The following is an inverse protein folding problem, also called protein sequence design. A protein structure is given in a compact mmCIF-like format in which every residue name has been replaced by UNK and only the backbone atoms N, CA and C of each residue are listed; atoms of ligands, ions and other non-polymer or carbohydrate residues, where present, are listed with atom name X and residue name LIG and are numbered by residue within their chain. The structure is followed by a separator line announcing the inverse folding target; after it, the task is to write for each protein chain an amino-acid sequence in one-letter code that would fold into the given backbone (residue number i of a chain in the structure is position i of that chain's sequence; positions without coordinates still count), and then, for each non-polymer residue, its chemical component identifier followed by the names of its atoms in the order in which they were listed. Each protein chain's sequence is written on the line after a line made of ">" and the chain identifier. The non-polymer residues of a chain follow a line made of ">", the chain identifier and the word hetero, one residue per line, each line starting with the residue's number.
data_IF_728866985115
#
_entry.id   IF_728866985115
#
_cell.length_a   1.000
_cell.length_b   1.000
_cell.length_c   1.000
_cell.angle_alpha   90.00
_cell.angle_beta   90.00
_cell.angle_gamma   90.00
#
_symmetry.space_group_name_H-M   'P 1'
#
loop_
_entity.id
_entity.type
_entity.pdbx_description
1 polymer ?
#
# COMPACT_ATOMS: atom_id res chain seq x y z
N UNK A 1 0.42 -6.29 -5.32
CA UNK A 1 2.03 -6.26 -4.94
C UNK A 1 2.10 -5.02 -4.19
N UNK A 2 1.93 -3.65 -5.09
CA UNK A 2 2.09 -2.46 -4.65
C UNK A 2 1.31 -2.07 -3.13
N UNK A 3 0.19 -2.23 -2.78
CA UNK A 3 -0.46 -2.47 -1.52
C UNK A 3 -0.27 -3.41 -0.64
N UNK A 4 0.65 -4.36 -0.93
CA UNK A 4 2.09 -5.04 0.31
C UNK A 4 2.86 -3.97 0.67
N UNK A 5 3.67 -3.82 -0.41
CA UNK A 5 4.75 -2.89 0.09
C UNK A 5 4.44 -1.61 0.32
N UNK A 6 3.23 -1.14 0.42
CA UNK A 6 2.82 0.26 1.16
C UNK A 6 2.14 -0.21 2.30
N UNK A 7 1.86 -1.10 2.53
CA UNK A 7 1.35 -1.54 4.42
C UNK A 7 2.58 -2.00 4.96
N UNK A 8 3.59 -2.79 4.47
CA UNK A 8 5.05 -2.97 4.51
C UNK A 8 5.53 -1.87 5.13
N UNK A 9 5.62 -0.81 4.30
CA UNK A 9 6.40 0.18 4.47
C UNK A 9 5.98 1.35 5.41
N UNK A 10 4.46 1.50 5.54
CA UNK A 10 3.72 2.25 6.52
C UNK A 10 3.63 1.85 7.95
N UNK A 11 3.82 0.52 7.77
CA UNK A 11 3.67 0.10 9.44
C UNK A 11 4.98 0.10 10.15
N UNK A 12 6.40 -0.16 8.94
CA UNK A 12 7.84 0.39 9.62
C UNK A 12 7.91 1.97 10.12
N UNK A 13 7.43 2.39 9.22
CA UNK A 13 7.80 4.50 9.16
C UNK A 13 6.92 4.46 10.49
N UNK A 14 5.67 4.38 10.91
CA UNK A 14 4.47 4.91 11.87
C UNK A 14 5.24 3.82 13.07
N UNK A 15 5.66 2.65 13.16
CA UNK A 15 6.31 2.29 14.11
C UNK A 15 7.44 2.51 14.89
N UNK A 16 8.44 3.15 14.28
CA UNK A 16 9.82 3.77 14.25
C UNK A 16 9.59 5.23 14.96
N UNK A 17 8.29 6.04 14.39
CA UNK A 17 8.48 7.38 14.23
C UNK A 17 8.71 8.42 13.41
N UNK A 18 8.58 7.67 12.26
CA UNK A 18 8.61 8.81 10.93
C UNK A 18 7.04 8.96 10.47
N UNK A 19 7.55 10.41 10.05
CA UNK A 19 5.87 10.33 9.33
C UNK A 19 5.89 9.69 7.92
N UNK A 20 4.53 9.33 7.71
CA UNK A 20 4.85 8.50 6.11
C UNK A 20 4.57 9.34 5.07
N UNK A 21 5.68 9.31 3.86
CA UNK A 21 5.77 9.78 2.77
C UNK A 21 5.28 9.40 1.77
N UNK A 22 4.51 10.31 0.91
CA UNK A 22 3.66 9.40 0.11
C UNK A 22 4.25 8.75 -0.78
N UNK A 23 3.15 8.05 -1.68
CA UNK A 23 3.72 6.91 -2.84
C UNK A 23 4.32 7.22 -3.63
N UNK A 24 5.70 7.09 -3.73
CA UNK A 24 6.65 7.06 -4.85
C UNK A 24 6.65 5.80 -6.41
N UNK A 25 5.14 4.99 -6.71
CA UNK A 25 5.25 3.83 -7.41
C UNK A 25 6.33 4.56 -8.40
N UNK A 26 6.76 2.85 -8.91
CA UNK A 26 7.71 2.85 -9.89
C UNK A 26 8.99 3.75 -9.50
N UNK A 27 8.98 3.97 -8.17
CA UNK A 27 10.41 4.62 -8.05
C UNK A 27 10.72 5.89 -8.24
N UNK A 28 9.64 6.49 -8.58
CA UNK A 28 9.42 7.79 -9.01
C UNK A 28 9.81 8.07 -11.06
N UNK A 29 10.68 6.35 -11.55
CA UNK A 29 10.96 6.34 -12.62
C UNK A 29 9.48 6.99 -13.94
N UNK A 30 8.10 6.81 -13.55
CA UNK A 30 7.54 6.30 -14.45
C UNK A 30 6.22 7.30 -13.76
N UNK A 31 5.47 7.76 -14.23
CA UNK A 31 4.12 8.85 -13.83
C UNK A 31 2.60 7.83 -13.66
N UNK A 32 3.44 6.85 -13.03
CA UNK A 32 2.34 5.38 -12.71
C UNK A 32 1.27 5.52 -11.09
N UNK A 33 1.35 6.95 -10.54
CA UNK A 33 0.48 6.86 -9.46
C UNK A 33 -0.60 7.59 -9.19
N UNK A 34 -1.16 7.14 -8.17
CA UNK A 34 -3.21 7.29 -7.62
C UNK A 34 -3.14 8.10 -6.24
N UNK A 35 -4.10 8.65 -6.45
CA UNK A 35 -4.62 8.78 -5.09
C UNK A 35 -4.89 7.52 -3.84
N UNK A 36 -5.36 6.87 -4.79
CA UNK A 36 -5.95 5.03 -4.38
C UNK A 36 -4.80 4.62 -3.48
N UNK A 37 -3.10 4.28 -3.88
CA UNK A 37 -2.08 4.20 -3.08
C UNK A 37 -1.94 5.09 -1.79
N UNK A 38 -2.20 6.47 -1.83
CA UNK A 38 -1.99 7.20 -1.26
C UNK A 38 -2.84 7.22 0.31
N UNK A 39 -3.86 7.13 -0.31
CA UNK A 39 -5.37 7.12 0.41
C UNK A 39 -5.10 5.81 1.39
N UNK A 40 -4.20 4.24 0.80
CA UNK A 40 -4.40 3.58 1.36
C UNK A 40 -3.19 3.62 2.59
N UNK A 41 -2.39 4.34 2.02
CA UNK A 41 -1.20 5.09 3.20
C UNK A 41 -1.39 4.88 4.34
N UNK A 42 -2.40 6.34 3.96
CA UNK A 42 -3.30 7.22 4.93
C UNK A 42 -4.16 6.57 6.59
N UNK A 43 -4.87 5.35 5.45
CA UNK A 43 -5.41 4.76 6.41
C UNK A 43 -4.66 3.69 7.59
N UNK A 44 -3.55 2.43 6.68
CA UNK A 44 -2.33 1.69 7.40
C UNK A 44 -1.78 2.75 8.60
N UNK A 45 -1.49 3.98 7.96
CA UNK A 45 -0.60 4.65 9.06
C UNK A 45 -1.52 4.93 9.76
N UNK A 46 -2.59 5.62 10.26
CA UNK A 46 -3.73 5.46 11.51
C UNK A 46 -3.72 4.42 12.41
N UNK A 47 -3.96 3.09 11.22
CA UNK A 47 -4.04 1.76 12.11
C UNK A 47 -2.87 1.12 12.43
N UNK A 48 -1.98 1.60 12.19
CA UNK A 48 -0.61 1.12 12.62
C UNK A 48 -0.12 1.40 13.97
N UNK A 49 -0.48 2.98 14.50
CA UNK A 49 -0.18 3.81 15.66
C UNK A 49 -0.52 2.15 16.95
N UNK A 50 -1.66 1.74 16.57
CA UNK A 50 -2.09 0.67 18.17
C UNK A 50 -0.87 -0.27 18.09
N UNK A 51 -0.03 -0.72 16.88
CA UNK A 51 1.36 -1.81 17.11
C UNK A 51 2.20 -1.40 17.67
N UNK A 52 2.43 -2.56 18.75
CA UNK A 52 3.71 -2.82 18.99
C UNK A 52 4.75 -3.04 18.16
N UNK A 53 6.39 -2.49 18.37
CA UNK A 53 7.03 -2.82 17.59
C UNK A 53 7.58 -4.33 17.33
N UNK A 54 6.92 -5.56 18.08
CA UNK A 54 7.37 -6.54 17.95
C UNK A 54 6.15 -7.70 16.81
N UNK A 55 4.78 -6.59 17.12
CA UNK A 55 3.52 -7.10 16.41
C UNK A 55 4.03 -6.75 14.57
N UNK A 56 3.93 -5.18 14.81
CA UNK A 56 4.90 -4.73 13.97
C UNK A 56 5.57 -5.81 13.12
N UNK A 57 6.55 -5.61 13.69
CA UNK A 57 8.13 -6.48 12.84
C UNK A 57 7.28 -7.36 12.57
N UNK A 58 7.02 -9.01 13.09
CA UNK A 58 6.05 -10.23 12.63
C UNK A 58 5.02 -10.03 11.68
N UNK A 59 4.43 -8.78 11.26
CA UNK A 59 3.49 -8.43 10.70
C UNK A 59 4.06 -7.79 9.33
N UNK A 60 5.07 -7.35 9.12
CA UNK A 60 5.94 -6.75 8.21
C UNK A 60 6.60 -7.91 7.42
N UNK A 61 6.76 -9.19 8.34
CA UNK A 61 7.98 -9.73 7.85
C UNK A 61 7.02 -11.19 6.79
N UNK A 62 5.82 -10.99 7.02
CA UNK A 62 4.93 -11.68 6.96
C UNK A 62 4.34 -11.16 5.21
N UNK A 63 4.27 -10.00 5.13
CA UNK A 63 4.08 -9.00 4.31
C UNK A 63 4.77 -8.95 3.31
N UNK A 64 6.22 -8.78 3.40
CA UNK A 64 7.49 -9.03 2.85
C UNK A 64 7.15 -10.32 1.96
N UNK A 65 7.41 -11.54 2.24
CA UNK A 65 6.67 -12.90 1.57
C UNK A 65 6.10 -12.78 1.08
N UNK A 66 4.95 -11.63 0.49
CA UNK A 66 3.90 -11.49 -0.54
C UNK A 66 5.06 -11.12 -1.62
N UNK A 67 5.83 -10.33 -1.99
CA UNK A 67 6.45 -10.20 -2.93
C UNK A 67 7.63 -10.05 -2.89
N UNK A 68 8.52 -10.26 -2.04
CA UNK A 68 10.14 -10.86 -2.11
C UNK A 68 10.51 -12.68 -2.32
N UNK A 69 11.42 -12.67 -3.13
CA UNK A 69 12.72 -11.91 -3.84
C UNK A 69 11.58 -11.90 -5.30
N UNK A 70 11.05 -12.93 -6.03
CA UNK A 70 10.39 -12.76 -7.10
C UNK A 70 9.80 -11.62 -8.21
N UNK A 71 9.57 -10.67 -7.29
CA UNK A 71 8.71 -9.30 -7.57
C UNK A 71 9.48 -8.04 -7.10
N UNK A 72 10.49 -8.60 -6.39
CA UNK A 72 11.54 -7.67 -6.63
C UNK A 72 12.25 -7.21 -7.65
N UNK A 73 12.87 -8.55 -8.59
CA UNK A 73 14.03 -8.90 -9.36
C UNK A 73 12.93 -8.63 -10.92
N UNK A 74 11.53 -9.25 -10.91
CA UNK A 74 10.55 -8.39 -12.07
C UNK A 74 9.56 -7.88 -11.31
N UNK A 75 9.49 -6.58 -10.93
CA UNK A 75 8.53 -6.02 -11.03
C UNK A 75 7.21 -5.41 -11.49
N UNK A 76 6.41 -5.67 -11.07
CA UNK A 76 5.01 -5.05 -12.26
C UNK A 76 5.19 -3.74 -11.76
N UNK A 77 5.53 -2.85 -13.15
CA UNK A 77 5.56 -1.62 -13.60
C UNK A 77 4.40 -1.08 -13.41
N UNK A 78 2.99 -1.54 -13.29
CA UNK A 78 1.35 -1.42 -12.69
C UNK A 78 1.17 -0.54 -14.10
N UNK A 79 0.43 0.82 -14.00
CA UNK A 79 -0.18 1.30 -15.06
C UNK A 79 -0.31 2.89 -14.86
N UNK A 80 -0.19 3.99 -16.32
CA UNK A 80 -0.47 5.37 -15.86
C UNK A 80 -1.63 5.77 -15.25
N UNK A 81 -2.15 6.88 -14.56
CA UNK A 81 -2.73 7.28 -14.03
C UNK A 81 -4.15 7.02 -14.89
N UNK A 82 -4.27 7.49 -16.14
CA UNK A 82 -5.49 7.52 -17.22
C UNK A 82 -5.95 5.83 -17.33
N UNK A 83 -5.12 5.06 -17.18
CA UNK A 83 -5.32 3.59 -17.36
C UNK A 83 -6.23 3.34 -15.79
N UNK A 84 -5.90 4.20 -14.55
CA UNK A 84 -6.43 3.47 -13.69
C UNK A 84 -7.59 4.50 -13.11
N UNK A 85 -7.99 5.12 -13.67
CA UNK A 85 -9.04 6.17 -13.50
C UNK A 85 -9.87 6.92 -14.80
N UNK A 86 -10.57 7.18 -14.36
CA UNK A 86 -12.01 7.78 -15.29
C UNK A 86 -11.52 9.18 -15.04
N UNK A 87 -10.73 10.09 -16.49
CA UNK A 87 -10.63 11.18 -16.37
C UNK A 87 -11.31 12.43 -15.95
N UNK A 88 -12.78 12.10 -16.31
CA UNK A 88 -13.64 13.26 -16.53
C UNK A 88 -14.05 12.91 -14.96
N UNK A 89 -14.21 12.20 -14.09
CA UNK A 89 -14.68 12.08 -13.09
C UNK A 89 -13.71 11.81 -11.81
N UNK A 90 -12.55 11.63 -12.34
CA UNK A 90 -11.79 11.11 -10.89
C UNK A 90 -11.79 10.13 -10.25
N UNK A 91 -12.90 9.64 -10.61
CA UNK A 91 -12.94 7.99 -10.02
C UNK A 91 -11.56 7.33 -10.51
N UNK A 92 -11.16 5.67 -9.43
CA UNK A 92 -10.56 5.01 -9.74
C UNK A 92 -11.58 4.01 -10.59
N UNK A 93 -11.35 3.53 -11.89
CA UNK A 93 -12.10 2.48 -12.57
C UNK A 93 -12.13 1.20 -11.72
N UNK A 94 -13.52 0.32 -11.61
CA UNK A 94 -13.78 -1.06 -10.73
C UNK A 94 -13.03 -1.67 -10.65
N UNK A 95 -12.35 -2.14 -11.36
CA UNK A 95 -10.55 -3.15 -11.31
C UNK A 95 -10.03 -2.74 -10.43
N UNK A 96 -9.62 -1.37 -10.74
CA UNK A 96 -8.50 -1.12 -9.71
C UNK A 96 -9.08 -0.72 -7.79
N UNK A 97 -10.10 -0.46 -8.23
CA UNK A 97 -10.88 -0.18 -6.33
C UNK A 97 -11.01 -1.33 -6.26
N UNK A 98 -11.43 -2.41 -7.00
CA UNK A 98 -11.47 -3.74 -6.05
C UNK A 98 -10.41 -4.49 -5.43
N UNK A 99 -9.03 -4.02 -6.18
CA UNK A 99 -7.62 -4.21 -5.57
C UNK A 99 -7.55 -3.53 -4.27
N UNK A 100 -8.24 -2.37 -4.10
CA UNK A 100 -8.02 -1.10 -3.26
C UNK A 100 -8.60 -2.06 -1.83
N UNK A 101 -10.15 -2.46 -2.25
CA UNK A 101 -10.67 -3.05 -1.16
C UNK A 101 -10.20 -4.72 -0.84
N UNK A 102 -9.54 -5.02 -1.57
CA UNK A 102 -9.16 -6.53 -1.17
C UNK A 102 -7.54 -6.41 -0.11
N UNK A 103 -7.16 -5.27 -0.74
CA UNK A 103 -5.75 -4.91 0.42
C UNK A 103 -6.34 -4.36 1.59
N UNK A 104 -7.55 -3.55 1.80
CA UNK A 104 -8.38 -3.10 3.04
C UNK A 104 -8.43 -4.31 3.64
N UNK A 105 -9.31 -5.43 3.02
CA UNK A 105 -9.90 -6.71 3.67
C UNK A 105 -8.56 -7.19 4.26
N UNK A 106 -7.80 -7.70 3.32
CA UNK A 106 -6.65 -8.25 3.71
C UNK A 106 -6.19 -7.29 5.48
N UNK A 107 -5.66 -5.96 5.30
CA UNK A 107 -5.34 -5.29 6.01
C UNK A 107 -6.18 -6.04 7.76
N UNK A 108 -7.34 -5.67 7.49
CA UNK A 108 -8.54 -6.07 8.41
C UNK A 108 -8.30 -7.08 9.09
N UNK A 109 -7.96 -8.19 8.23
CA UNK A 109 -7.44 -9.56 8.52
C UNK A 109 -6.45 -10.04 9.50
N UNK A 110 -5.33 -9.49 8.89
CA UNK A 110 -4.15 -9.25 9.66
C UNK A 110 -4.24 -8.34 11.34
N UNK A 111 -5.20 -7.60 11.00
CA UNK A 111 -5.09 -7.18 12.20
C UNK A 111 -5.32 -5.51 12.83
N UNK A 112 -5.52 -5.04 11.65
CA UNK A 112 -5.14 -3.23 11.39
C UNK A 112 -6.78 -3.24 11.35
N UNK A 113 -7.35 -2.09 12.34
CA UNK A 113 -8.43 -1.50 12.70
C UNK A 113 -8.20 -0.18 11.38
N UNK A 114 -8.79 -1.05 10.20
CA UNK A 114 -9.35 0.48 9.22
C UNK A 114 -10.76 1.00 9.32
N UNK A 115 -10.75 2.19 9.30
CA UNK A 115 -12.10 3.01 9.23
C UNK A 115 -12.53 2.59 7.88
#
# INVERSE_FOLDING_TARGET
>A
DIFYEIMANTITNVVTGSHPLGVSATNGKYPHASGLETRFMGEIARAAKTLSRNDANELVKMLLKKYYPQKMEKPDIGKPFPELYYLESVRPREWWYELYLKAKKEAIDYGLKLE
#
